data_IF_145364408203
#
_entry.id   IF_145364408203
#
_cell.length_a   1.000
_cell.length_b   1.000
_cell.length_c   1.000
_cell.angle_alpha   90.00
_cell.angle_beta   90.00
_cell.angle_gamma   90.00
#
_symmetry.space_group_name_H-M   'P 1'
#
loop_
_entity.id
_entity.type
_entity.pdbx_description
1 polymer ?
#
# COMPACT_ATOMS: atom_id res chain seq x y z
N UNK A 1 37.03 -4.74 20.45
CA UNK A 1 36.02 -3.79 20.64
C UNK A 1 34.71 -4.70 20.30
N UNK A 2 33.56 -4.79 20.89
CA UNK A 2 32.27 -5.36 20.96
C UNK A 2 31.69 -4.85 20.32
N UNK A 3 31.32 -4.92 18.64
CA UNK A 3 29.81 -4.55 17.94
C UNK A 3 28.95 -5.12 18.45
N UNK A 4 27.94 -4.52 19.71
CA UNK A 4 26.57 -4.81 19.94
C UNK A 4 26.04 -4.48 18.20
N UNK A 5 25.72 -5.20 17.36
CA UNK A 5 24.52 -5.31 16.66
C UNK A 5 23.18 -4.91 16.87
N UNK A 6 22.36 -3.89 16.93
CA UNK A 6 21.00 -3.93 17.46
C UNK A 6 20.03 -5.34 16.96
N UNK A 7 20.03 -6.07 17.59
CA UNK A 7 18.81 -6.46 17.46
C UNK A 7 17.55 -5.87 16.81
N UNK A 8 16.73 -5.63 15.73
CA UNK A 8 15.93 -5.28 15.12
C UNK A 8 14.95 -5.99 15.57
N UNK A 9 14.33 -6.41 16.90
CA UNK A 9 13.36 -7.22 17.23
C UNK A 9 11.91 -6.94 15.98
N UNK A 10 11.74 -8.08 15.02
CA UNK A 10 11.06 -8.32 13.98
C UNK A 10 9.75 -7.18 14.88
N UNK A 11 9.25 -6.72 14.56
CA UNK A 11 7.88 -5.83 14.81
C UNK A 11 6.72 -6.75 14.37
N UNK A 12 6.25 -7.35 15.31
CA UNK A 12 5.35 -8.89 15.29
C UNK A 12 3.90 -8.06 14.04
N UNK A 13 4.13 -9.18 13.43
CA UNK A 13 2.95 -8.43 12.36
C UNK A 13 1.62 -8.20 12.26
N UNK A 14 1.16 -8.05 14.01
CA UNK A 14 -0.67 -8.19 14.23
C UNK A 14 0.05 -6.38 15.06
N UNK A 15 1.12 -5.97 15.26
CA UNK A 15 1.56 -5.04 15.83
C UNK A 15 1.24 -3.80 14.80
N UNK A 16 1.70 -4.15 13.36
CA UNK A 16 2.12 -3.35 11.61
C UNK A 16 0.45 -3.29 11.54
N UNK A 17 -0.42 -4.44 11.72
CA UNK A 17 -1.87 -4.41 10.64
C UNK A 17 -2.12 -3.12 10.96
N UNK A 18 -2.61 -2.56 12.06
CA UNK A 18 -3.25 -1.00 11.99
C UNK A 18 -2.63 -0.08 11.43
N UNK A 19 -1.39 -0.11 11.29
CA UNK A 19 -1.13 1.12 10.44
C UNK A 19 -0.27 0.42 9.08
N UNK A 20 -0.56 -0.72 8.46
CA UNK A 20 -0.90 -0.58 7.32
C UNK A 20 -2.09 -0.37 6.82
N UNK A 21 -3.27 -0.74 7.47
CA UNK A 21 -4.47 -0.39 6.78
C UNK A 21 -4.59 1.45 7.08
N UNK A 22 -3.81 1.94 8.10
CA UNK A 22 -4.07 3.78 7.67
C UNK A 22 -3.62 3.92 6.53
N UNK A 23 -2.18 3.45 6.18
CA UNK A 23 -1.33 3.59 4.84
C UNK A 23 -2.62 3.60 3.56
N UNK A 24 -2.80 2.38 3.93
CA UNK A 24 -3.82 2.24 2.54
C UNK A 24 -4.74 3.00 2.46
N UNK A 25 -5.57 3.55 3.69
CA UNK A 25 -6.36 4.32 3.57
C UNK A 25 -6.41 5.90 3.40
N UNK A 26 -4.84 5.98 3.41
CA UNK A 26 -4.38 7.52 2.76
C UNK A 26 -3.95 7.48 1.20
N UNK A 27 -3.74 6.24 1.02
CA UNK A 27 -3.65 5.96 -0.62
C UNK A 27 -5.21 5.68 -1.47
N UNK A 28 -5.57 5.53 -0.60
CA UNK A 28 -7.24 4.87 -1.59
C UNK A 28 -7.52 6.37 -2.07
N UNK A 29 -7.78 7.53 -1.86
CA UNK A 29 -8.22 8.70 -2.75
C UNK A 29 -7.10 8.91 -3.48
N UNK A 30 -5.86 8.39 -3.76
CA UNK A 30 -5.24 9.09 -4.80
C UNK A 30 -5.85 8.20 -6.16
N UNK A 31 -5.94 6.74 -5.69
CA UNK A 31 -6.78 5.60 -6.65
C UNK A 31 -7.70 5.71 -6.97
N UNK A 32 -8.66 6.52 -6.06
CA UNK A 32 -9.70 7.04 -6.73
C UNK A 32 -10.09 8.32 -7.86
N UNK A 33 -8.91 8.92 -7.44
CA UNK A 33 -8.68 10.30 -8.60
C UNK A 33 -8.30 9.33 -9.84
N UNK A 34 -7.50 8.07 -10.05
CA UNK A 34 -6.62 7.69 -10.89
C UNK A 34 -5.46 8.34 -10.81
N UNK A 35 -4.80 8.61 -10.06
CA UNK A 35 -3.57 9.35 -9.53
C UNK A 35 -2.72 8.73 -9.33
N UNK A 36 -1.47 8.43 -9.78
CA UNK A 36 -0.21 7.69 -9.70
C UNK A 36 0.10 8.08 -8.20
N UNK A 37 0.74 6.87 -7.54
CA UNK A 37 1.08 6.95 -6.45
C UNK A 37 2.74 6.55 -6.39
N UNK A 38 3.37 7.97 -6.21
CA UNK A 38 5.08 7.70 -6.39
C UNK A 38 5.64 7.22 -4.89
N UNK A 39 6.50 6.93 -5.06
CA UNK A 39 7.05 6.30 -4.30
C UNK A 39 7.66 6.91 -2.43
N UNK A 40 7.24 9.04 -3.48
CA UNK A 40 7.56 9.92 -2.20
C UNK A 40 6.29 9.47 -1.41
N UNK A 41 4.76 10.14 -2.04
CA UNK A 41 3.76 9.86 -1.29
C UNK A 41 3.90 8.39 -0.52
N UNK A 42 3.92 7.10 -0.97
CA UNK A 42 4.01 5.89 -0.19
C UNK A 42 4.24 5.91 1.05
N UNK A 43 5.96 6.97 0.74
CA UNK A 43 6.85 7.29 2.21
C UNK A 43 6.00 8.33 3.32
N UNK A 44 5.50 9.49 2.56
CA UNK A 44 4.68 10.07 3.53
C UNK A 44 3.67 9.47 4.21
N UNK A 45 2.79 8.35 3.05
CA UNK A 45 1.76 7.76 4.19
C UNK A 45 2.01 6.48 4.76
N UNK A 46 2.90 6.04 4.90
CA UNK A 46 4.03 4.88 5.85
C UNK A 46 4.39 5.36 6.77
N UNK A 47 5.01 7.27 7.00
CA UNK A 47 5.72 7.84 7.67
C UNK A 47 4.17 8.74 8.84
N UNK A 48 3.72 8.99 8.05
CA UNK A 48 2.26 9.66 8.84
C UNK A 48 1.50 8.08 9.55
N UNK A 49 1.72 7.08 9.19
CA UNK A 49 0.66 5.79 9.73
C UNK A 49 1.54 5.14 10.95
N UNK A 50 2.95 5.04 10.52
CA UNK A 50 3.57 4.35 11.58
C UNK A 50 4.49 5.05 12.56
N UNK A 51 4.63 6.15 12.46
CA UNK A 51 4.91 7.56 13.59
C UNK A 51 6.02 7.75 12.93
N UNK A 52 7.18 7.35 12.11
CA UNK A 52 8.62 7.59 12.49
C UNK A 52 8.85 6.88 10.71
N UNK A 53 10.35 7.21 10.53
CA UNK A 53 10.90 6.62 9.49
C UNK A 53 11.53 5.59 9.05
N UNK A 54 11.26 4.98 8.13
CA UNK A 54 12.15 3.89 7.69
C UNK A 54 13.94 3.65 7.75
N UNK A 55 14.46 4.88 8.00
CA UNK A 55 15.55 4.98 8.16
C UNK A 55 15.59 4.82 9.67
N UNK A 56 15.04 4.47 10.90
CA UNK A 56 15.04 4.22 11.63
C UNK A 56 14.54 2.99 12.04
N UNK A 57 13.82 1.91 11.31
CA UNK A 57 13.58 0.30 11.56
C UNK A 57 11.94 0.82 11.69
N UNK A 58 11.32 1.89 11.38
CA UNK A 58 10.07 1.90 11.84
C UNK A 58 8.74 0.85 11.12
N UNK A 59 9.34 0.84 9.98
CA UNK A 59 8.85 0.26 8.69
C UNK A 59 9.44 -0.26 8.13
N UNK A 60 10.03 -1.90 6.74
CA UNK A 60 10.28 -1.98 5.56
C UNK A 60 9.65 -2.22 4.65
N UNK A 61 10.35 -2.10 3.34
CA UNK A 61 10.05 -2.17 2.28
C UNK A 61 8.77 -3.20 2.01
N UNK A 62 8.91 -4.24 2.91
CA UNK A 62 7.31 -5.37 3.19
C UNK A 62 6.27 -4.81 3.04
N UNK A 63 6.89 -3.89 4.62
CA UNK A 63 5.16 -3.20 5.30
C UNK A 63 4.08 -2.87 4.28
N UNK A 64 5.71 -1.68 3.32
CA UNK A 64 5.20 -0.80 2.34
C UNK A 64 4.39 -1.15 0.79
N UNK A 65 4.98 -2.51 0.67
CA UNK A 65 3.90 -3.75 0.03
C UNK A 65 2.86 -3.88 -0.41
N UNK A 66 2.18 -4.35 1.70
CA UNK A 66 1.26 -4.73 2.12
C UNK A 66 0.28 -3.55 2.06
N UNK A 67 0.81 -2.30 2.61
CA UNK A 67 -0.34 -1.30 2.45
C UNK A 67 -0.57 -1.20 0.69
N UNK A 68 0.35 -1.05 -0.50
CA UNK A 68 -0.54 -0.75 -1.71
C UNK A 68 -0.93 -2.04 -2.28
N UNK A 69 -0.97 -3.19 -1.49
CA UNK A 69 -2.07 -3.85 -1.72
C UNK A 69 -3.26 -3.97 -1.12
N UNK A 70 -3.36 -3.32 0.05
CA UNK A 70 -4.24 -2.85 0.98
C UNK A 70 -5.12 -1.95 -0.12
N UNK A 71 -4.59 -1.14 0.09
CA UNK A 71 -5.23 0.42 -0.80
C UNK A 71 -5.94 -0.54 -2.25
N UNK A 72 -5.12 -1.13 -2.93
CA UNK A 72 -5.85 -1.75 -4.04
C UNK A 72 -7.21 -2.41 -3.39
N UNK A 73 -6.83 -3.31 -3.02
CA UNK A 73 -8.35 -4.13 -1.99
C UNK A 73 -9.52 -3.48 -1.37
N UNK A 74 -8.91 -2.41 -0.92
CA UNK A 74 -10.06 -1.18 -0.91
C UNK A 74 -11.00 -0.62 -2.05
N UNK A 75 -9.62 -0.34 -2.66
CA UNK A 75 -10.50 0.41 -3.79
C UNK A 75 -11.60 -0.66 -4.77
N UNK A 76 -11.24 -1.69 -4.74
CA UNK A 76 -11.91 -2.93 -5.35
C UNK A 76 -13.05 -3.18 -4.56
N UNK A 77 -12.49 -3.32 -3.56
CA UNK A 77 -13.95 -3.71 -2.56
C UNK A 77 -15.18 -2.55 -2.85
N UNK A 78 -14.96 -1.06 -2.78
CA UNK A 78 -15.69 -0.12 -3.06
C UNK A 78 -16.25 -0.21 -4.57
N UNK A 79 -15.24 -0.16 -5.36
CA UNK A 79 -15.68 0.16 -7.09
C UNK A 79 -15.75 -0.85 -7.79
N UNK A 80 -15.50 -2.35 -7.25
CA UNK A 80 -15.00 -3.56 -8.24
C UNK A 80 -16.33 -3.80 -8.76
N UNK A 81 -17.46 -3.99 -8.15
CA UNK A 81 -18.74 -4.41 -8.41
C UNK A 81 -19.24 -3.50 -9.63
N UNK A 82 -19.20 -2.04 -9.73
CA UNK A 82 -19.62 -1.14 -10.83
C UNK A 82 -18.88 -1.34 -11.79
N UNK A 83 -17.28 -1.39 -11.58
CA UNK A 83 -16.09 -1.26 -12.91
C UNK A 83 -16.30 -2.61 -13.30
N UNK A 84 -16.82 -3.58 -12.98
CA UNK A 84 -16.51 -5.08 -13.64
C UNK A 84 -18.01 -5.26 -14.36
N UNK A 85 -19.46 -4.68 -14.09
CA UNK A 85 -20.22 -4.67 -14.66
C UNK A 85 -20.17 -4.06 -15.70
N UNK A 86 -19.41 -2.83 -15.88
CA UNK A 86 -18.80 -1.83 -17.30
C UNK A 86 -17.94 -2.93 -18.36
N UNK A 87 -16.86 -3.85 -17.48
CA UNK A 87 -16.23 -4.26 -18.07
C UNK A 87 -16.43 -5.90 -18.60
N UNK A 88 -17.33 -5.88 -19.97
CA UNK A 88 -18.24 -7.10 -19.86
C UNK A 88 -17.75 -8.53 -20.35
N UNK A 89 -16.38 -8.50 -20.65
CA UNK A 89 -15.11 -9.40 -20.99
C UNK A 89 -14.47 -9.43 -19.78
N UNK A 90 -14.25 -11.04 -19.77
CA UNK A 90 -12.45 -10.87 -18.94
C UNK A 90 -11.20 -10.22 -19.45
N UNK A 91 -11.14 -10.60 -20.77
CA UNK A 91 -9.73 -9.27 -21.31
C UNK A 91 -10.02 -7.79 -20.56
N UNK A 92 -11.39 -7.48 -20.62
CA UNK A 92 -11.78 -6.15 -20.46
C UNK A 92 -11.39 -5.65 -19.26
N UNK A 93 -11.73 -7.03 -17.95
CA UNK A 93 -11.65 -6.51 -16.59
C UNK A 93 -9.85 -7.04 -16.18
N UNK A 94 -9.16 -7.83 -16.93
CA UNK A 94 -8.19 -7.21 -16.65
C UNK A 94 -7.14 -6.48 -16.98
N UNK A 95 -7.91 -6.11 -18.32
CA UNK A 95 -6.55 -4.73 -18.79
C UNK A 95 -7.21 -3.39 -17.57
N UNK A 96 -8.38 -3.30 -17.64
CA UNK A 96 -8.38 -2.22 -15.71
C UNK A 96 -7.80 -2.93 -14.80
N UNK A 97 -7.99 -3.51 -14.42
CA UNK A 97 -6.89 -4.33 -13.23
C UNK A 97 -5.66 -3.68 -13.45
N UNK A 98 -4.95 -4.31 -14.86
CA UNK A 98 -3.80 -3.77 -15.04
C UNK A 98 -3.23 -2.42 -15.05
N UNK A 99 -4.46 -1.27 -15.53
CA UNK A 99 -4.11 -0.15 -15.06
C UNK A 99 -4.61 0.35 -13.86
N UNK A 100 -5.19 -0.44 -12.73
CA UNK A 100 -5.33 0.26 -11.44
C UNK A 100 -3.98 -0.01 -10.87
N UNK A 101 -3.44 -1.33 -11.56
CA UNK A 101 -1.30 -1.88 -10.46
C UNK A 101 -0.82 -0.80 -11.01
N UNK A 102 -0.77 -0.75 -12.47
CA UNK A 102 0.26 0.60 -13.02
C UNK A 102 0.19 2.06 -12.03
N UNK A 103 -1.10 2.53 -11.10
CA UNK A 103 -1.05 3.39 -10.29
C UNK A 103 0.32 3.43 -9.48
N UNK A 104 0.52 2.23 -9.02
CA UNK A 104 0.97 1.75 -7.71
C UNK A 104 2.81 1.93 -7.98
N UNK A 105 3.55 2.26 -7.39
CA UNK A 105 4.95 1.97 -7.56
C UNK A 105 5.56 0.78 -7.75
N UNK A 106 6.45 1.25 -8.40
CA UNK A 106 6.78 -0.59 -9.31
C UNK A 106 8.63 -0.45 -8.67
#
# INVERSE_FOLDING_TARGET
MNISSPVTDPVTPFGAAPAILATANLLLPHLERGQRVYTAILRDAMETAFGASDAIGAWDWKLAYEADEGATVLFLRKYGKALFRKAGSPVSRLALLEKIAGLLPT
#
